data_IF_061605616526
#
_entry.id   IF_061605616526
#
_cell.length_a   1.000
_cell.length_b   1.000
_cell.length_c   1.000
_cell.angle_alpha   90.00
_cell.angle_beta   90.00
_cell.angle_gamma   90.00
#
_symmetry.space_group_name_H-M   'P 1'
#
loop_
_entity.id
_entity.type
_entity.pdbx_description
1 polymer ?
#
# COMPACT_ATOMS: atom_id res chain seq x y z
N UNK A 1 25.24 101.13 -111.58
CA UNK A 1 23.54 101.88 -112.16
C UNK A 1 24.27 103.23 -111.35
N UNK A 2 23.87 103.89 -112.30
CA UNK A 2 23.80 105.92 -112.47
C UNK A 2 24.76 106.10 -111.41
N UNK A 3 25.22 106.71 -111.33
CA UNK A 3 25.71 108.37 -111.94
C UNK A 3 24.81 109.68 -111.75
N UNK A 4 25.19 110.54 -111.32
CA UNK A 4 24.94 112.11 -111.51
C UNK A 4 25.24 112.97 -110.28
N UNK A 5 26.19 113.77 -110.69
CA UNK A 5 26.51 115.00 -111.30
C UNK A 5 26.06 116.22 -110.60
N UNK A 6 26.43 117.23 -110.22
CA UNK A 6 27.16 118.29 -111.13
C UNK A 6 27.09 119.42 -110.43
N UNK A 7 28.16 120.41 -111.12
CA UNK A 7 28.49 121.77 -110.99
C UNK A 7 27.57 122.70 -110.82
N UNK A 8 27.73 124.19 -110.65
CA UNK A 8 27.97 125.56 -111.23
C UNK A 8 27.42 126.57 -109.91
N UNK A 9 28.77 127.53 -109.67
CA UNK A 9 29.11 128.58 -110.44
C UNK A 9 28.31 129.95 -110.24
N UNK A 10 29.32 131.01 -109.35
CA UNK A 10 29.36 132.67 -109.27
C UNK A 10 28.44 133.47 -109.17
N UNK A 11 28.16 134.01 -108.06
CA UNK A 11 28.36 135.62 -107.88
C UNK A 11 27.55 136.73 -108.56
N UNK A 12 26.94 137.54 -107.92
CA UNK A 12 27.65 138.68 -107.54
C UNK A 12 27.38 139.46 -106.53
N UNK A 13 27.93 140.17 -106.18
CA UNK A 13 27.49 141.57 -105.22
C UNK A 13 26.87 143.06 -104.88
N UNK A 14 26.47 143.06 -103.98
CA UNK A 14 25.70 144.34 -104.09
C UNK A 14 25.61 144.53 -102.13
N UNK A 15 26.09 145.48 -101.85
CA UNK A 15 26.18 146.14 -100.82
C UNK A 15 24.44 146.57 -100.16
N UNK A 16 24.64 146.97 -98.81
CA UNK A 16 24.11 147.90 -97.77
C UNK A 16 23.20 147.28 -96.65
N UNK A 17 24.01 147.86 -95.63
CA UNK A 17 23.73 148.17 -94.08
C UNK A 17 22.36 146.94 -94.07
N UNK A 18 22.66 146.14 -92.86
CA UNK A 18 21.76 145.91 -92.14
C UNK A 18 22.64 144.58 -91.16
N UNK A 19 23.96 144.67 -90.92
CA UNK A 19 24.90 143.73 -90.85
C UNK A 19 24.71 143.31 -89.23
N UNK A 20 23.69 143.39 -88.79
CA UNK A 20 23.02 143.05 -87.08
C UNK A 20 22.54 141.96 -87.04
N UNK A 21 21.48 141.63 -88.51
CA UNK A 21 20.34 140.75 -88.14
C UNK A 21 20.62 139.59 -88.80
N UNK A 22 21.64 139.73 -89.88
CA UNK A 22 22.27 138.39 -90.88
C UNK A 22 23.15 138.21 -89.72
N UNK A 23 24.25 138.62 -89.02
CA UNK A 23 24.69 138.23 -87.91
C UNK A 23 24.07 137.42 -86.61
N UNK A 24 22.87 138.18 -86.28
CA UNK A 24 21.85 137.54 -84.75
C UNK A 24 21.57 136.26 -85.60
N UNK A 25 20.94 136.12 -86.85
CA UNK A 25 20.24 134.60 -87.75
C UNK A 25 21.01 133.85 -87.91
N UNK A 26 22.48 134.16 -88.00
CA UNK A 26 23.48 133.03 -88.54
C UNK A 26 24.39 132.10 -87.04
N UNK A 27 24.29 133.23 -86.02
CA UNK A 27 24.69 133.31 -84.82
C UNK A 27 23.20 132.20 -84.10
N UNK A 28 22.14 132.57 -84.56
CA UNK A 28 20.86 131.52 -83.80
C UNK A 28 21.23 130.54 -84.70
N UNK A 29 21.46 130.34 -85.68
CA UNK A 29 21.15 129.00 -86.40
C UNK A 29 23.09 128.36 -85.93
N UNK A 30 23.73 128.62 -86.20
CA UNK A 30 24.75 128.02 -85.33
C UNK A 30 24.72 127.29 -83.84
N UNK A 31 23.69 128.14 -83.05
CA UNK A 31 23.69 127.90 -81.80
C UNK A 31 22.65 126.82 -81.80
N UNK A 32 21.62 126.95 -82.57
CA UNK A 32 20.26 125.93 -83.10
C UNK A 32 20.75 124.93 -83.22
N UNK A 33 21.85 124.51 -84.11
CA UNK A 33 22.56 123.38 -84.75
C UNK A 33 23.46 122.82 -83.58
N UNK A 34 24.15 123.59 -83.34
CA UNK A 34 25.10 123.38 -81.75
C UNK A 34 24.30 122.92 -80.63
N UNK A 35 23.17 123.78 -80.10
CA UNK A 35 22.24 122.55 -79.90
C UNK A 35 21.46 121.48 -80.03
N UNK A 36 21.06 121.55 -81.24
CA UNK A 36 20.79 120.10 -81.61
C UNK A 36 21.81 119.52 -81.54
N UNK A 37 22.88 119.52 -82.36
CA UNK A 37 23.96 118.51 -82.48
C UNK A 37 24.64 117.75 -80.56
N UNK A 38 24.19 118.99 -80.11
CA UNK A 38 24.58 118.80 -78.39
C UNK A 38 23.61 117.52 -77.61
N UNK A 39 22.14 118.01 -78.10
CA UNK A 39 20.84 117.15 -77.71
C UNK A 39 21.27 115.99 -78.59
N UNK A 40 21.28 115.97 -79.92
CA UNK A 40 21.35 114.26 -80.28
C UNK A 40 22.74 114.13 -80.05
N UNK A 41 23.67 114.14 -79.83
CA UNK A 41 25.05 113.57 -78.71
C UNK A 41 24.86 113.24 -77.03
N UNK A 42 23.32 113.95 -76.99
CA UNK A 42 23.41 113.87 -75.56
C UNK A 42 22.84 112.51 -75.55
N UNK A 43 21.22 112.34 -76.11
CA UNK A 43 20.49 111.41 -76.39
C UNK A 43 21.18 109.90 -76.96
N UNK A 44 22.23 110.39 -78.17
CA UNK A 44 22.97 108.83 -78.41
C UNK A 44 23.83 108.58 -77.14
N UNK A 45 23.95 109.31 -76.22
CA UNK A 45 25.23 109.30 -74.97
C UNK A 45 24.67 108.31 -74.01
N UNK A 46 23.41 108.84 -73.84
CA UNK A 46 22.47 107.80 -73.25
C UNK A 46 21.66 106.76 -73.77
N UNK A 47 21.97 106.85 -74.71
CA UNK A 47 21.61 105.28 -75.65
C UNK A 47 22.28 104.42 -75.35
N UNK A 48 23.66 104.79 -75.80
CA UNK A 48 25.11 104.25 -75.08
C UNK A 48 25.21 103.44 -74.15
N UNK A 49 24.74 104.72 -73.05
CA UNK A 49 24.75 104.23 -71.50
C UNK A 49 23.76 103.37 -71.10
N UNK A 50 22.79 102.94 -71.55
CA UNK A 50 21.34 102.34 -71.35
C UNK A 50 21.87 101.04 -72.01
N UNK A 51 22.33 100.92 -73.23
CA UNK A 51 23.11 99.89 -73.92
C UNK A 51 24.24 99.35 -73.19
N UNK A 52 25.24 99.93 -72.73
CA UNK A 52 25.96 99.17 -71.94
C UNK A 52 25.88 98.71 -70.63
N UNK A 53 25.00 99.19 -69.47
CA UNK A 53 23.57 98.89 -68.71
C UNK A 53 23.60 97.80 -68.83
N UNK A 54 22.58 97.41 -69.95
CA UNK A 54 21.64 96.21 -70.83
C UNK A 54 22.79 95.28 -70.76
N UNK A 55 23.61 95.12 -71.24
CA UNK A 55 25.23 94.55 -71.86
C UNK A 55 25.90 94.01 -70.40
N UNK A 56 26.28 94.97 -69.81
CA UNK A 56 26.63 94.94 -67.84
C UNK A 56 25.42 93.85 -67.14
N UNK A 57 24.10 94.09 -67.55
CA UNK A 57 23.45 92.88 -66.84
C UNK A 57 23.04 91.83 -67.71
N UNK A 58 22.81 91.78 -68.83
CA UNK A 58 22.96 90.48 -69.72
C UNK A 58 24.07 89.60 -69.25
N UNK A 59 25.20 90.65 -69.25
CA UNK A 59 26.63 89.56 -68.73
C UNK A 59 26.76 88.99 -67.31
N UNK A 60 25.91 89.99 -66.59
CA UNK A 60 25.34 89.28 -64.84
C UNK A 60 24.76 88.25 -64.92
N UNK A 61 23.78 88.14 -65.65
CA UNK A 61 22.52 87.24 -65.87
C UNK A 61 23.33 85.98 -66.31
N UNK A 62 23.83 85.90 -66.84
CA UNK A 62 24.68 85.07 -67.89
C UNK A 62 25.70 84.10 -66.96
N UNK A 63 26.64 84.55 -66.24
CA UNK A 63 27.30 83.97 -65.09
C UNK A 63 26.40 83.67 -64.34
N UNK A 64 25.46 84.45 -63.50
CA UNK A 64 24.40 83.74 -62.68
C UNK A 64 23.90 82.43 -63.33
N UNK A 65 23.71 82.33 -64.43
CA UNK A 65 23.02 81.28 -64.77
C UNK A 65 24.22 80.19 -65.23
N UNK A 66 25.06 80.59 -65.82
CA UNK A 66 26.44 79.84 -65.64
C UNK A 66 26.83 78.92 -64.09
N UNK A 67 26.91 80.05 -63.15
CA UNK A 67 26.80 79.71 -61.57
C UNK A 67 25.95 78.20 -61.31
N UNK A 68 24.38 79.07 -61.51
CA UNK A 68 23.15 78.08 -61.28
C UNK A 68 23.13 76.82 -62.44
N UNK A 69 23.85 76.89 -63.13
CA UNK A 69 24.59 75.15 -63.54
C UNK A 69 25.55 74.69 -63.23
N UNK A 70 26.27 74.88 -62.90
CA UNK A 70 27.57 74.58 -62.30
C UNK A 70 26.85 73.93 -60.85
N UNK A 71 25.99 74.71 -59.99
CA UNK A 71 25.49 74.24 -58.77
C UNK A 71 24.42 72.96 -58.87
N UNK A 72 23.75 73.28 -60.24
CA UNK A 72 22.78 72.14 -60.32
C UNK A 72 23.33 70.56 -61.16
N UNK A 73 24.64 70.49 -61.74
CA UNK A 73 25.49 70.14 -61.88
C UNK A 73 26.17 69.20 -60.65
N UNK A 74 26.59 69.82 -59.97
CA UNK A 74 27.20 69.26 -58.88
C UNK A 74 26.25 68.49 -57.72
N UNK A 75 25.07 68.98 -57.45
CA UNK A 75 23.81 68.60 -57.24
C UNK A 75 23.65 67.34 -57.67
N UNK A 76 23.36 67.08 -59.25
CA UNK A 76 23.03 65.71 -59.94
C UNK A 76 24.12 65.36 -59.53
N UNK A 77 25.49 64.99 -59.78
CA UNK A 77 26.16 64.24 -59.41
C UNK A 77 26.13 63.64 -57.89
N UNK A 78 26.30 64.58 -56.71
CA UNK A 78 25.82 64.10 -55.45
C UNK A 78 24.89 63.54 -55.39
N UNK A 79 23.70 63.91 -56.08
CA UNK A 79 22.12 62.65 -55.86
C UNK A 79 22.52 61.12 -56.66
N UNK A 80 23.68 61.28 -57.78
CA UNK A 80 23.86 59.84 -58.39
C UNK A 80 24.71 59.31 -57.20
N UNK A 81 25.60 59.79 -56.59
CA UNK A 81 26.41 59.07 -55.49
C UNK A 81 25.61 58.50 -54.69
N UNK A 82 24.85 59.40 -53.88
CA UNK A 82 24.18 59.07 -53.11
C UNK A 82 23.11 57.88 -53.43
N UNK A 83 22.47 58.06 -54.05
CA UNK A 83 21.55 57.10 -54.86
C UNK A 83 22.00 55.71 -55.37
N UNK A 84 23.52 55.71 -55.64
CA UNK A 84 24.24 54.68 -55.82
C UNK A 84 24.83 53.79 -54.26
N UNK A 85 25.19 54.76 -53.94
CA UNK A 85 25.56 54.48 -52.01
C UNK A 85 23.92 53.53 -51.12
N UNK A 86 22.91 54.72 -51.62
CA UNK A 86 21.58 53.85 -50.84
C UNK A 86 21.69 52.66 -51.63
N UNK A 87 21.27 52.48 -52.61
CA UNK A 87 21.23 51.26 -53.53
C UNK A 87 21.94 49.95 -53.12
N UNK A 88 23.21 50.59 -52.92
CA UNK A 88 24.69 49.29 -52.41
C UNK A 88 24.36 48.68 -50.81
N UNK A 89 23.50 49.57 -50.14
CA UNK A 89 23.66 49.52 -48.59
C UNK A 89 22.14 48.66 -48.74
N UNK A 90 20.82 49.10 -49.49
CA UNK A 90 19.83 48.30 -49.68
C UNK A 90 19.97 47.06 -50.25
N UNK A 91 20.61 46.66 -51.16
CA UNK A 91 21.11 45.10 -51.57
C UNK A 91 22.18 44.52 -50.53
N UNK A 92 22.98 45.15 -49.64
CA UNK A 92 23.81 44.70 -48.89
C UNK A 92 22.45 44.05 -47.22
N UNK A 93 22.02 45.25 -47.01
CA UNK A 93 21.14 44.72 -45.88
C UNK A 93 19.70 43.93 -46.64
N UNK A 94 19.00 43.83 -47.98
CA UNK A 94 18.37 42.59 -48.07
C UNK A 94 19.11 41.24 -48.21
N UNK A 95 20.61 41.11 -48.63
CA UNK A 95 21.39 39.93 -48.75
C UNK A 95 21.68 39.65 -47.16
N UNK A 96 21.73 40.47 -46.30
CA UNK A 96 22.08 39.84 -44.96
C UNK A 96 20.83 39.48 -44.12
N UNK A 97 19.58 40.04 -44.80
CA UNK A 97 18.52 39.50 -43.93
C UNK A 97 18.14 38.32 -44.36
N UNK A 98 18.43 38.18 -45.94
CA UNK A 98 17.79 36.89 -46.32
C UNK A 98 18.83 35.21 -46.16
N UNK A 99 20.44 35.81 -45.69
CA UNK A 99 21.20 34.91 -45.55
C UNK A 99 21.30 34.59 -44.17
N UNK A 100 21.38 35.37 -43.61
CA UNK A 100 21.81 35.40 -42.20
C UNK A 100 20.40 35.48 -41.64
N UNK A 101 19.32 36.17 -41.51
CA UNK A 101 18.67 36.83 -40.22
C UNK A 101 17.40 35.77 -40.16
N UNK A 102 16.89 35.21 -41.87
CA UNK A 102 15.96 34.72 -42.11
C UNK A 102 15.80 33.54 -41.58
N UNK A 103 17.02 32.46 -42.06
CA UNK A 103 17.57 31.01 -41.69
C UNK A 103 17.48 30.86 -40.04
N UNK A 104 18.67 31.99 -39.50
CA UNK A 104 18.49 32.14 -37.71
C UNK A 104 17.38 32.10 -37.55
N UNK A 105 16.38 32.49 -37.65
CA UNK A 105 14.89 33.27 -37.02
C UNK A 105 14.03 31.51 -37.72
N UNK A 106 14.23 30.65 -38.47
CA UNK A 106 13.96 29.58 -39.08
C UNK A 106 14.39 28.73 -38.35
N UNK A 107 15.66 28.39 -37.99
CA UNK A 107 16.22 27.39 -37.25
C UNK A 107 15.95 27.34 -35.75
N UNK A 108 15.75 28.93 -35.16
CA UNK A 108 15.18 28.86 -33.82
C UNK A 108 13.36 28.75 -33.56
N UNK A 109 13.18 28.64 -34.93
CA UNK A 109 11.28 28.63 -34.87
C UNK A 109 11.48 26.61 -34.97
N UNK A 110 12.34 25.82 -35.74
CA UNK A 110 12.27 24.85 -35.60
C UNK A 110 13.04 24.03 -34.81
N UNK A 111 13.49 24.62 -33.69
CA UNK A 111 14.80 24.28 -32.06
C UNK A 111 12.70 24.61 -31.02
N UNK A 112 12.19 25.47 -31.61
CA UNK A 112 10.97 25.79 -30.66
C UNK A 112 9.88 24.88 -30.71
N UNK A 113 9.60 24.27 -31.96
CA UNK A 113 8.68 23.56 -32.37
C UNK A 113 9.00 22.00 -31.68
N UNK A 114 9.95 21.61 -32.20
CA UNK A 114 10.83 20.40 -31.14
C UNK A 114 11.08 20.31 -29.87
N UNK A 115 11.52 21.74 -29.09
CA UNK A 115 10.86 21.71 -27.70
C UNK A 115 9.49 21.35 -27.07
N UNK A 116 8.36 22.13 -28.07
CA UNK A 116 7.12 22.22 -27.66
C UNK A 116 6.51 20.27 -27.90
N UNK A 117 6.90 19.92 -29.00
CA UNK A 117 6.55 18.53 -29.10
C UNK A 117 7.42 17.76 -27.93
N UNK A 118 9.00 17.56 -27.47
CA UNK A 118 8.94 17.31 -26.76
C UNK A 118 8.27 17.24 -25.46
N UNK A 119 8.30 18.51 -24.83
CA UNK A 119 7.49 18.86 -23.14
C UNK A 119 6.32 18.48 -23.42
N UNK A 120 5.57 18.06 -24.78
CA UNK A 120 4.20 17.51 -24.88
C UNK A 120 3.76 16.33 -24.49
N UNK A 121 5.31 15.42 -25.02
CA UNK A 121 5.45 14.22 -25.15
C UNK A 121 5.49 13.47 -23.45
N UNK A 122 6.42 14.41 -23.00
CA UNK A 122 6.90 14.78 -21.35
C UNK A 122 5.14 14.46 -20.60
N UNK A 123 4.62 15.30 -20.98
CA UNK A 123 2.85 15.87 -19.96
C UNK A 123 2.20 14.76 -20.49
N UNK A 124 2.14 14.25 -21.37
CA UNK A 124 1.41 13.18 -21.99
C UNK A 124 1.99 11.64 -20.83
N UNK A 125 2.64 11.75 -21.17
CA UNK A 125 3.66 10.58 -20.07
C UNK A 125 3.55 10.70 -18.39
N UNK A 126 3.55 12.06 -18.20
CA UNK A 126 3.28 12.65 -16.82
C UNK A 126 1.88 12.10 -16.41
N UNK A 127 1.18 12.82 -17.24
CA UNK A 127 -0.64 12.37 -17.17
C UNK A 127 -0.92 10.79 -16.84
N UNK A 128 -0.26 9.80 -18.12
CA UNK A 128 -0.41 8.24 -18.42
C UNK A 128 -0.19 7.67 -16.97
N UNK A 129 0.98 7.78 -16.20
CA UNK A 129 2.00 7.85 -15.17
C UNK A 129 0.93 8.05 -14.02
N UNK A 130 0.42 9.21 -14.02
CA UNK A 130 -0.15 9.59 -12.32
C UNK A 130 -1.42 9.30 -12.53
N UNK A 131 -2.39 8.68 -13.78
CA UNK A 131 -3.37 8.08 -13.80
C UNK A 131 -3.22 6.81 -13.44
N UNK A 132 -1.82 5.57 -13.82
CA UNK A 132 -1.75 4.86 -13.57
C UNK A 132 -1.33 4.66 -12.17
N UNK A 133 -0.68 5.35 -11.26
CA UNK A 133 -0.35 5.63 -10.41
C UNK A 133 -1.47 5.61 -9.32
N UNK A 134 -2.50 6.70 -9.85
CA UNK A 134 -3.65 6.47 -9.03
C UNK A 134 -4.68 5.66 -9.49
N UNK A 135 -4.72 4.48 -10.46
CA UNK A 135 -5.02 3.09 -10.16
C UNK A 135 -4.73 2.15 -9.26
N UNK A 136 -3.27 1.97 -8.67
CA UNK A 136 -2.88 1.45 -8.65
C UNK A 136 -3.08 1.45 -6.49
N UNK A 137 -2.74 3.03 -6.21
CA UNK A 137 -3.34 3.70 -5.09
C UNK A 137 -4.40 3.09 -4.66
N UNK A 138 -5.46 3.18 -5.86
CA UNK A 138 -6.93 2.81 -5.20
C UNK A 138 -7.56 1.20 -4.90
N UNK A 139 -6.15 0.67 -5.68
CA UNK A 139 -6.39 -0.58 -5.50
C UNK A 139 -5.70 -1.27 -3.80
N UNK A 140 -4.58 -0.63 -4.15
CA UNK A 140 -3.41 -1.01 -2.69
C UNK A 140 -4.46 -0.62 -1.65
N UNK A 141 -5.37 0.52 -1.94
CA UNK A 141 -5.96 0.86 -0.83
C UNK A 141 -7.40 0.14 -0.26
N UNK A 142 -8.16 -0.38 -1.39
CA UNK A 142 -8.90 -1.52 -1.75
C UNK A 142 -8.39 -2.95 -0.67
N UNK A 143 -7.24 -3.09 -1.20
CA UNK A 143 -6.80 -4.43 -0.65
C UNK A 143 -6.65 -4.29 1.15
N UNK A 144 -5.56 -3.10 1.63
CA UNK A 144 -5.42 -3.09 2.70
C UNK A 144 -6.54 -3.05 3.45
N UNK A 145 -7.86 -2.36 3.25
CA UNK A 145 -9.28 -2.29 4.09
C UNK A 145 -9.55 -3.40 4.01
N UNK A 146 -9.57 -4.74 2.59
CA UNK A 146 -10.12 -5.69 2.98
C UNK A 146 -9.08 -6.64 3.91
N UNK A 147 -8.13 -6.35 4.04
CA UNK A 147 -7.00 -7.47 4.94
C UNK A 147 -7.28 -6.51 6.08
N UNK A 148 -7.37 -5.39 6.58
CA UNK A 148 -7.90 -4.97 8.15
C UNK A 148 -9.24 -5.26 8.32
N UNK A 149 -10.48 -5.55 7.64
CA UNK A 149 -11.72 -6.71 7.83
C UNK A 149 -11.87 -7.85 8.31
N UNK A 150 -10.72 -8.37 7.42
CA UNK A 150 -10.39 -9.73 7.77
C UNK A 150 -9.88 -9.95 9.35
N UNK A 151 -8.16 -9.17 9.64
CA UNK A 151 -7.73 -9.15 10.81
C UNK A 151 -8.54 -8.77 12.01
N UNK A 152 -9.96 -7.86 11.47
CA UNK A 152 -10.77 -7.46 12.74
C UNK A 152 -12.31 -8.81 13.12
N UNK A 153 -11.89 -9.43 11.85
CA UNK A 153 -13.02 -10.29 12.25
C UNK A 153 -12.38 -11.51 12.99
N UNK A 154 -10.91 -12.15 12.83
CA UNK A 154 -10.16 -12.84 13.08
C UNK A 154 -9.95 -12.60 14.85
N UNK A 155 -9.64 -11.44 14.94
CA UNK A 155 -9.55 -11.00 16.21
C UNK A 155 -10.49 -11.26 17.10
N UNK A 156 -11.80 -10.77 16.20
CA UNK A 156 -13.54 -11.05 16.92
C UNK A 156 -13.54 -12.64 17.53
N UNK A 157 -13.04 -13.34 16.73
CA UNK A 157 -13.71 -14.60 16.67
C UNK A 157 -12.52 -15.43 17.84
N UNK A 158 -11.33 -14.88 17.49
CA UNK A 158 -10.22 -15.33 18.79
C UNK A 158 -10.61 -14.82 19.80
N UNK A 159 -11.60 -13.47 19.77
CA UNK A 159 -11.41 -13.39 21.43
C UNK A 159 -12.82 -14.13 21.48
N UNK A 160 -14.05 -14.48 20.92
CA UNK A 160 -15.30 -15.19 21.56
C UNK A 160 -14.08 -16.57 21.66
N UNK A 161 -13.46 -16.92 21.11
CA UNK A 161 -12.69 -18.17 22.24
C UNK A 161 -12.32 -17.99 23.28
N UNK A 162 -11.25 -17.00 22.93
CA UNK A 162 -10.65 -17.31 24.42
C UNK A 162 -11.91 -16.93 25.14
N UNK A 163 -13.11 -16.29 25.08
CA UNK A 163 -14.24 -15.59 26.44
C UNK A 163 -15.06 -17.43 26.67
N UNK A 164 -14.64 -18.15 25.92
CA UNK A 164 -15.62 -19.91 25.63
C UNK A 164 -14.60 -20.92 26.41
N UNK A 165 -13.05 -20.62 26.25
CA UNK A 165 -12.34 -21.33 27.29
C UNK A 165 -11.86 -20.85 28.77
N UNK A 166 -12.54 -19.39 28.82
CA UNK A 166 -12.75 -18.82 30.14
C UNK A 166 -13.67 -19.59 30.57
N UNK A 167 -14.46 -19.58 30.43
CA UNK A 167 -15.83 -19.88 30.57
C UNK A 167 -16.11 -21.56 30.75
N UNK A 168 -15.46 -22.27 30.16
CA UNK A 168 -15.03 -23.93 30.30
C UNK A 168 -14.12 -23.74 31.37
N UNK A 169 -12.78 -23.64 32.06
CA UNK A 169 -12.12 -23.44 32.60
C UNK A 169 -12.47 -22.97 34.06
N UNK A 170 -13.68 -21.93 34.28
CA UNK A 170 -14.09 -21.96 35.66
C UNK A 170 -15.26 -23.04 35.76
N UNK A 171 -15.84 -23.59 35.01
CA UNK A 171 -16.81 -25.18 35.29
C UNK A 171 -15.85 -25.38 35.26
N UNK A 172 -14.52 -26.20 34.69
CA UNK A 172 -13.96 -27.37 35.32
C UNK A 172 -13.39 -27.25 36.54
N UNK A 173 -13.14 -25.76 37.16
CA UNK A 173 -12.72 -25.89 38.48
C UNK A 173 -13.53 -25.62 39.47
N UNK A 174 -15.12 -25.36 39.42
CA UNK A 174 -16.31 -25.51 39.94
C UNK A 174 -16.71 -26.87 40.07
N UNK A 175 -16.57 -27.88 39.26
CA UNK A 175 -16.16 -29.02 39.15
C UNK A 175 -15.01 -30.11 40.31
N UNK A 176 -14.25 -29.47 40.06
CA UNK A 176 -12.90 -30.03 40.37
C UNK A 176 -12.86 -30.04 42.04
N UNK A 177 -13.85 -28.77 42.38
CA UNK A 177 -14.33 -28.54 43.75
C UNK A 177 -14.90 -29.64 44.31
N UNK A 178 -16.33 -30.04 43.63
CA UNK A 178 -17.48 -30.64 43.92
C UNK A 178 -16.85 -32.15 44.73
N UNK A 179 -15.30 -32.16 43.23
CA UNK A 179 -15.07 -33.51 43.07
C UNK A 179 -14.15 -33.92 44.49
N UNK A 180 -13.82 -32.80 44.79
CA UNK A 180 -13.19 -32.52 46.34
C UNK A 180 -13.75 -33.10 48.07
N UNK A 181 -15.09 -32.27 47.24
CA UNK A 181 -15.69 -32.05 48.61
C UNK A 181 -16.63 -33.66 48.78
N UNK A 182 -17.10 -34.12 47.30
CA UNK A 182 -17.79 -35.66 47.19
C UNK A 182 -16.79 -36.60 47.95
N UNK A 183 -14.96 -36.07 47.62
CA UNK A 183 -14.24 -36.93 48.42
C UNK A 183 -14.11 -37.28 49.72
N UNK A 184 -14.04 -35.80 50.04
CA UNK A 184 -14.16 -35.50 51.56
C UNK A 184 -14.91 -36.53 52.48
N UNK A 185 -16.61 -36.17 51.79
CA UNK A 185 -17.36 -36.81 52.45
C UNK A 185 -17.85 -38.44 52.31
N UNK A 186 -16.83 -39.16 51.07
CA UNK A 186 -16.61 -40.82 51.12
C UNK A 186 -15.69 -41.01 52.24
N UNK A 187 -14.40 -39.69 52.37
CA UNK A 187 -13.76 -40.26 53.44
C UNK A 187 -14.52 -40.52 54.81
N UNK A 188 -15.06 -39.77 55.24
CA UNK A 188 -15.60 -39.30 56.92
C UNK A 188 -16.78 -40.14 56.82
N UNK A 189 -17.36 -40.44 55.73
CA UNK A 189 -18.54 -41.83 55.84
C UNK A 189 -17.80 -43.24 55.81
N UNK A 190 -16.27 -43.46 55.16
CA UNK A 190 -15.62 -45.01 54.89
C UNK A 190 -15.17 -45.14 56.69
N UNK A 191 -14.46 -44.06 57.22
CA UNK A 191 -14.19 -43.52 58.57
C UNK A 191 -15.40 -44.30 59.46
N UNK A 192 -16.27 -43.34 59.47
CA UNK A 192 -17.63 -43.50 60.12
C UNK A 192 -17.96 -45.41 60.07
N UNK A 193 -18.05 -45.71 58.73
CA UNK A 193 -18.69 -47.04 58.76
C UNK A 193 -17.79 -48.53 58.77
N UNK A 194 -16.37 -47.37 59.51
CA UNK A 194 -15.39 -48.83 59.81
C UNK A 194 -15.47 -48.51 61.19
N UNK A 195 -15.70 -47.29 61.81
CA UNK A 195 -15.96 -47.55 63.41
C UNK A 195 -17.39 -47.84 63.87
N UNK A 196 -18.32 -47.82 62.77
CA UNK A 196 -19.92 -48.84 63.01
C UNK A 196 -19.49 -50.18 63.58
N UNK A 197 -18.76 -50.50 62.01
CA UNK A 197 -18.13 -52.04 61.98
C UNK A 197 -17.49 -52.89 63.16
N UNK A 198 -16.07 -52.02 63.65
CA UNK A 198 -15.60 -52.16 64.69
C UNK A 198 -16.17 -52.45 66.14
N UNK A 199 -17.54 -51.73 66.14
CA UNK A 199 -18.04 -51.65 67.15
C UNK A 199 -19.31 -52.29 67.51
N UNK A 200 -19.85 -52.88 66.42
CA UNK A 200 -20.41 -54.12 65.65
C UNK A 200 -19.76 -55.74 66.14
N UNK A 201 -18.75 -55.57 65.83
CA UNK A 201 -17.71 -56.78 65.88
C UNK A 201 -17.73 -57.39 67.90
N UNK A 202 -16.82 -55.55 68.50
CA UNK A 202 -16.79 -55.81 69.82
C UNK A 202 -18.08 -56.32 70.37
N UNK A 203 -19.61 -55.92 70.04
CA UNK A 203 -20.73 -56.52 70.28
C UNK A 203 -20.72 -57.55 70.03
N UNK A 204 -20.54 -57.94 69.00
CA UNK A 204 -20.54 -59.49 68.63
C UNK A 204 -19.32 -60.58 69.45
N UNK A 205 -18.47 -60.60 69.72
CA UNK A 205 -17.59 -60.62 70.74
C UNK A 205 -17.73 -60.41 71.98
N UNK A 206 -18.49 -59.85 72.35
CA UNK A 206 -19.18 -59.95 73.74
C UNK A 206 -20.51 -60.71 74.39
N UNK A 207 -20.99 -60.41 72.76
CA UNK A 207 -22.67 -61.39 72.56
C UNK A 207 -22.22 -63.03 72.48
N UNK A 208 -21.04 -63.49 71.83
CA UNK A 208 -20.28 -64.89 72.29
C UNK A 208 -19.84 -65.18 73.74
N UNK A 209 -19.11 -64.55 74.33
CA UNK A 209 -18.56 -64.47 75.64
C UNK A 209 -20.00 -64.66 76.46
N UNK A 210 -20.86 -63.99 76.28
CA UNK A 210 -22.54 -64.13 76.94
C UNK A 210 -22.89 -65.47 76.95
N UNK A 211 -22.59 -66.18 75.17
CA UNK A 211 -23.18 -67.31 75.06
C UNK A 211 -22.62 -68.44 75.49
N UNK A 212 -21.20 -68.19 75.63
CA UNK A 212 -20.38 -69.59 76.39
C UNK A 212 -20.88 -69.51 77.61
N UNK A 213 -21.20 -68.16 78.52
CA UNK A 213 -21.39 -68.27 79.95
C UNK A 213 -22.82 -68.89 80.04
N UNK A 214 -24.00 -68.40 79.23
CA UNK A 214 -24.75 -69.20 79.40
C UNK A 214 -25.25 -70.68 79.27
N UNK A 215 -24.09 -71.21 78.22
CA UNK A 215 -23.98 -72.68 78.12
C UNK A 215 -23.38 -72.87 79.26
N UNK A 216 -22.86 -72.69 79.84
CA UNK A 216 -21.74 -73.19 81.23
C UNK A 216 -22.68 -72.80 82.32
N UNK A 217 -23.48 -71.80 82.49
CA UNK A 217 -24.98 -71.85 83.65
C UNK A 217 -25.75 -72.86 83.62
N UNK A 218 -25.81 -73.48 82.01
CA UNK A 218 -26.82 -74.59 81.26
C UNK A 218 -26.33 -75.60 81.89
N UNK A 219 -25.10 -76.37 81.49
CA UNK A 219 -24.37 -77.01 81.78
C UNK A 219 -24.13 -77.38 83.24
N UNK A 220 -24.02 -76.30 84.25
CA UNK A 220 -24.29 -76.39 85.42
C UNK A 220 -25.71 -76.62 85.91
N UNK A 221 -26.67 -76.34 85.41
CA UNK A 221 -28.27 -76.44 85.64
C UNK A 221 -28.59 -77.98 85.77
N UNK A 222 -28.01 -78.02 84.16
CA UNK A 222 -27.96 -79.97 83.60
C UNK A 222 -27.15 -80.96 84.50
N UNK A 223 -25.94 -80.50 85.57
CA UNK A 223 -25.29 -81.36 86.39
C UNK A 223 -26.02 -80.94 87.18
N UNK A 224 -26.81 -80.08 87.91
CA UNK A 224 -27.59 -80.19 89.14
C UNK A 224 -28.98 -80.94 89.26
N UNK A 225 -29.68 -80.63 87.97
CA UNK A 225 -30.95 -81.40 87.45
C UNK A 225 -30.71 -83.09 87.70
N UNK A 226 -29.50 -83.16 86.97
CA UNK A 226 -28.75 -84.80 86.74
C UNK A 226 -28.31 -85.02 87.85
N UNK A 227 -28.18 -84.03 89.32
CA UNK A 227 -27.97 -84.80 90.53
C UNK A 227 -29.05 -84.89 91.66
N UNK A 228 -29.99 -84.02 90.92
CA UNK A 228 -31.63 -84.16 91.88
C UNK A 228 -32.65 -85.60 91.42
N UNK A 229 -31.74 -85.66 90.17
CA UNK A 229 -32.28 -87.06 88.64
C UNK A 229 -31.87 -88.19 89.62
N UNK A 230 -30.00 -88.27 89.91
CA UNK A 230 -29.78 -88.95 90.89
C UNK A 230 -30.18 -89.42 92.34
N UNK A 231 -30.71 -88.10 93.07
CA UNK A 231 -30.82 -88.42 94.27
C UNK A 231 -32.76 -88.85 94.08
N UNK A 232 -33.33 -88.64 93.48
CA UNK A 232 -34.43 -89.20 92.91
C UNK A 232 -34.49 -90.67 92.54
N UNK A 233 -33.59 -91.03 91.67
CA UNK A 233 -33.11 -92.44 91.30
C UNK A 233 -32.45 -93.24 92.44
N UNK A 234 -32.18 -92.55 93.28
CA UNK A 234 -31.24 -93.08 94.69
C UNK A 234 -32.69 -93.34 95.44
N UNK A 235 -33.55 -92.58 95.21
CA UNK A 235 -35.01 -93.16 96.11
C UNK A 235 -35.39 -94.08 94.86
N UNK A 236 -35.66 -94.52 94.07
CA UNK A 236 -36.14 -95.33 93.18
C UNK A 236 -34.78 -96.02 92.10
N UNK A 237 -34.03 -97.16 92.73
CA UNK A 237 -33.71 -97.90 91.84
C UNK A 237 -33.18 -99.39 92.00
N UNK A 238 -33.50 -100.03 90.79
CA UNK A 238 -32.13 -100.32 90.39
C UNK A 238 -32.42 -99.83 88.55
N UNK A 239 -31.53 -99.92 87.81
CA UNK A 239 -29.70 -99.93 87.53
C UNK A 239 -29.30 -99.16 86.07
N UNK A 240 -27.75 -99.20 86.40
CA UNK A 240 -27.12 -99.38 84.77
C UNK A 240 -27.65 -98.14 83.49
N UNK A 241 -26.64 -98.18 83.02
CA UNK A 241 -25.05 -97.81 82.56
C UNK A 241 -24.49 -96.71 81.11
N UNK A 242 -23.21 -96.94 81.15
CA UNK A 242 -22.46 -96.52 79.97
C UNK A 242 -22.85 -95.63 78.91
N UNK A 243 -22.14 -95.09 78.09
CA UNK A 243 -20.59 -94.70 77.33
C UNK A 243 -20.35 -93.42 76.75
N UNK A 244 -19.51 -93.15 76.07
CA UNK A 244 -18.84 -91.51 75.64
C UNK A 244 -19.14 -91.66 74.05
N UNK A 245 -18.88 -90.47 73.65
CA UNK A 245 -17.61 -90.13 72.43
C UNK A 245 -18.03 -88.57 71.77
N UNK A 246 -16.63 -87.69 71.72
CA UNK A 246 -16.72 -86.75 70.42
C UNK A 246 -16.11 -87.32 69.36
N UNK A 247 -15.73 -86.50 68.08
CA UNK A 247 -15.42 -85.55 68.15
C UNK A 247 -16.15 -85.04 66.67
N UNK A 248 -15.95 -83.52 65.93
CA UNK A 248 -15.18 -83.09 65.22
C UNK A 248 -14.86 -83.17 63.82
N UNK A 249 -14.71 -82.87 62.63
CA UNK A 249 -14.58 -81.50 61.96
C UNK A 249 -14.41 -81.42 60.90
N UNK A 250 -14.51 -80.66 59.80
CA UNK A 250 -13.57 -79.93 59.15
C UNK A 250 -12.97 -80.42 57.08
N UNK A 251 -12.97 -79.72 56.42
CA UNK A 251 -12.17 -79.57 54.97
C UNK A 251 -12.52 -80.23 53.93
N UNK A 252 -13.03 -79.32 53.46
CA UNK A 252 -12.81 -78.66 51.81
C UNK A 252 -11.76 -79.21 51.30
N UNK A 253 -11.70 -79.20 50.55
CA UNK A 253 -10.07 -79.84 48.94
C UNK A 253 -10.86 -79.38 47.48
N UNK A 254 -10.09 -78.09 47.06
CA UNK A 254 -10.75 -77.84 45.69
C UNK A 254 -9.87 -78.46 44.69
N UNK A 255 -10.28 -79.26 43.83
CA UNK A 255 -9.64 -79.89 42.47
C UNK A 255 -9.04 -79.07 41.59
N UNK A 256 -7.86 -78.76 41.20
CA UNK A 256 -7.38 -78.06 40.58
C UNK A 256 -7.78 -79.32 38.88
N UNK A 257 -8.45 -78.28 37.61
CA UNK A 257 -8.41 -78.97 36.66
C UNK A 257 -7.55 -77.92 35.61
N UNK A 258 -6.42 -78.90 34.97
CA UNK A 258 -5.65 -78.43 34.10
C UNK A 258 -5.98 -78.41 32.72
N UNK A 259 -6.34 -76.76 32.12
CA UNK A 259 -6.72 -76.95 30.69
C UNK A 259 -5.89 -76.46 29.88
N UNK A 260 -5.99 -77.02 28.36
CA UNK A 260 -5.10 -76.66 27.45
C UNK A 260 -4.44 -75.63 26.94
N UNK A 261 -3.32 -75.55 27.06
CA UNK A 261 -2.70 -73.92 26.57
C UNK A 261 -3.34 -73.20 24.90
N UNK A 262 -3.67 -71.94 25.91
CA UNK A 262 -4.13 -71.56 24.31
C UNK A 262 -2.77 -70.70 23.36
N UNK A 263 -2.54 -70.66 22.12
CA UNK A 263 -2.04 -69.51 21.01
C UNK A 263 -1.81 -68.16 21.50
N UNK A 264 -0.38 -68.01 21.86
CA UNK A 264 -0.28 -66.40 22.13
C UNK A 264 -0.39 -65.24 21.32
N UNK A 265 -0.32 -65.78 20.02
CA UNK A 265 -0.45 -64.87 18.93
C UNK A 265 -1.54 -64.72 19.03
N UNK A 266 -2.76 -65.66 18.83
CA UNK A 266 -4.38 -65.06 19.40
C UNK A 266 -4.70 -64.18 20.41
N UNK A 267 -3.82 -64.72 21.58
CA UNK A 267 -4.35 -63.98 22.75
C UNK A 267 -3.59 -62.71 22.86
N UNK A 268 -2.38 -62.10 22.11
CA UNK A 268 -2.21 -60.90 21.61
C UNK A 268 -2.83 -59.79 20.97
N UNK A 269 -3.54 -60.42 20.14
CA UNK A 269 -4.44 -59.82 19.00
C UNK A 269 -5.55 -59.25 19.96
N UNK A 270 -6.36 -60.33 20.59
CA UNK A 270 -7.50 -60.37 21.20
C UNK A 270 -7.03 -59.64 22.57
N UNK A 271 -6.21 -59.46 23.03
CA UNK A 271 -6.16 -58.02 23.85
C UNK A 271 -6.06 -56.33 23.26
N UNK A 272 -5.19 -56.50 22.45
CA UNK A 272 -4.86 -55.34 21.87
C UNK A 272 -6.71 -54.86 21.08
N UNK A 273 -7.35 -55.63 20.77
CA UNK A 273 -8.43 -54.93 20.21
C UNK A 273 -9.26 -55.14 21.35
N UNK A 274 -9.26 -55.37 22.71
CA UNK A 274 -10.33 -54.51 23.10
C UNK A 274 -10.39 -53.35 23.73
N UNK A 275 -11.51 -52.88 23.38
CA UNK A 275 -11.22 -51.18 24.41
C UNK A 275 -11.89 -51.60 25.93
N UNK A 276 -10.75 -50.71 26.68
CA UNK A 276 -10.70 -51.07 27.99
C UNK A 276 -9.53 -51.64 28.93
N UNK A 277 -8.33 -51.62 27.99
CA UNK A 277 -7.18 -52.68 27.84
C UNK A 277 -6.15 -51.41 28.55
N UNK A 278 -6.41 -50.42 27.87
CA UNK A 278 -5.32 -49.05 27.11
C UNK A 278 -5.00 -48.70 28.42
N UNK A 279 -5.28 -48.65 29.61
CA UNK A 279 -5.31 -48.17 31.25
C UNK A 279 -4.07 -49.28 31.61
N UNK A 280 -4.14 -49.80 31.26
CA UNK A 280 -3.27 -51.49 31.90
C UNK A 280 -1.68 -50.94 31.56
N UNK A 281 -0.91 -50.84 33.05
CA UNK A 281 0.18 -51.35 32.60
C UNK A 281 1.20 -52.37 31.87
N UNK A 282 2.57 -51.75 30.56
CA UNK A 282 2.90 -52.81 29.91
C UNK A 282 3.15 -54.23 30.95
N UNK A 283 3.54 -54.20 32.40
CA UNK A 283 3.89 -55.19 32.68
C UNK A 283 2.74 -56.22 33.31
N UNK A 284 1.25 -55.26 33.48
CA UNK A 284 0.32 -56.25 33.99
C UNK A 284 -0.13 -57.11 32.88
N UNK A 285 -0.33 -55.80 31.34
CA UNK A 285 -0.61 -56.89 30.42
C UNK A 285 0.45 -57.55 29.93
N UNK A 286 1.63 -57.94 29.90
CA UNK A 286 2.15 -59.16 30.09
C UNK A 286 1.95 -60.08 30.96
N UNK A 287 0.92 -59.78 31.98
CA UNK A 287 1.23 -60.91 33.13
C UNK A 287 -0.15 -61.82 32.39
N UNK A 288 -1.35 -60.26 32.00
CA UNK A 288 -2.30 -61.38 31.89
C UNK A 288 -2.24 -61.73 30.57
N UNK A 289 -1.74 -61.82 29.67
CA UNK A 289 -0.79 -62.66 28.35
C UNK A 289 -0.57 -63.76 28.93
N UNK A 290 0.22 -64.13 29.64
CA UNK A 290 1.20 -65.32 30.42
C UNK A 290 -0.45 -66.25 31.25
N UNK A 291 -0.87 -65.61 31.48
CA UNK A 291 -2.01 -66.49 32.36
C UNK A 291 -2.93 -66.68 31.71
N UNK A 292 -3.66 -66.05 30.33
CA UNK A 292 -4.56 -66.38 30.10
C UNK A 292 -4.14 -67.62 28.95
N UNK A 293 -2.51 -67.14 28.32
CA UNK A 293 -1.43 -68.18 27.79
C UNK A 293 -1.39 -69.92 28.17
N UNK A 294 -1.39 -69.56 29.83
CA UNK A 294 -1.45 -70.71 30.35
C UNK A 294 -2.51 -71.54 30.55
N UNK A 295 -3.69 -71.00 29.89
CA UNK A 295 -4.95 -71.34 29.96
C UNK A 295 -6.09 -71.61 31.04
N UNK A 296 -5.04 -70.39 32.44
CA UNK A 296 -5.91 -69.87 33.27
C UNK A 296 -7.67 -69.61 32.84
N UNK A 297 -8.44 -69.83 33.99
CA UNK A 297 -10.17 -68.98 33.52
C UNK A 297 -9.62 -67.35 34.04
N UNK A 298 -10.98 -67.03 32.77
CA UNK A 298 -10.85 -65.37 32.43
C UNK A 298 -10.84 -64.84 33.52
N UNK A 299 -11.57 -65.32 34.33
CA UNK A 299 -12.31 -64.21 35.75
C UNK A 299 -10.80 -63.94 36.72
N UNK A 300 -10.15 -65.44 37.01
CA UNK A 300 -9.24 -65.35 37.96
C UNK A 300 -8.13 -64.52 37.16
N UNK A 301 -7.72 -64.91 35.92
CA UNK A 301 -6.44 -63.80 35.31
C UNK A 301 -7.18 -62.22 35.42
N UNK A 302 -7.80 -61.72 35.60
CA UNK A 302 -8.43 -60.86 35.32
C UNK A 302 -8.25 -60.05 36.74
N UNK A 303 -8.68 -60.72 36.96
CA UNK A 303 -8.49 -60.60 39.00
C UNK A 303 -7.42 -60.56 39.83
N UNK A 304 -6.61 -60.98 38.89
CA UNK A 304 -5.32 -61.09 38.84
C UNK A 304 -4.16 -59.63 38.91
N UNK A 305 -4.97 -58.82 37.83
CA UNK A 305 -4.34 -57.63 37.14
C UNK A 305 -4.92 -56.62 37.60
N UNK A 306 -6.86 -56.73 37.73
CA UNK A 306 -7.65 -55.10 38.14
C UNK A 306 -8.19 -55.61 39.31
N UNK A 307 -8.31 -54.81 40.30
CA UNK A 307 -8.82 -54.86 41.57
C UNK A 307 -10.27 -54.43 41.15
N UNK A 308 -10.96 -53.88 40.26
CA UNK A 308 -12.24 -53.97 39.76
C UNK A 308 -12.24 -54.42 38.18
N UNK A 309 -12.68 -55.40 38.21
CA UNK A 309 -12.74 -56.19 36.81
C UNK A 309 -13.81 -55.42 35.89
N UNK A 310 -13.86 -54.41 34.78
CA UNK A 310 -14.30 -54.26 34.10
C UNK A 310 -15.58 -55.16 33.48
N UNK A 311 -16.82 -55.22 33.69
CA UNK A 311 -17.82 -55.86 33.05
C UNK A 311 -17.69 -56.61 31.47
N UNK A 312 -17.81 -55.33 30.77
CA UNK A 312 -17.55 -55.66 29.23
C UNK A 312 -16.09 -56.28 28.90
N UNK A 313 -14.97 -56.12 29.36
CA UNK A 313 -14.02 -56.96 29.45
C UNK A 313 -13.87 -57.82 29.66
N UNK A 314 -14.36 -58.53 30.46
CA UNK A 314 -14.90 -60.15 31.20
C UNK A 314 -15.80 -61.16 30.17
N UNK A 315 -16.86 -59.94 29.83
CA UNK A 315 -17.37 -61.05 28.86
C UNK A 315 -17.13 -61.08 27.33
N UNK A 316 -16.74 -59.74 26.93
CA UNK A 316 -15.95 -59.67 25.44
C UNK A 316 -14.77 -61.03 25.98
N UNK A 317 -14.01 -61.45 26.65
CA UNK A 317 -12.37 -62.14 26.72
C UNK A 317 -13.81 -63.45 26.96
N UNK A 318 -14.37 -63.30 27.63
CA UNK A 318 -14.94 -64.91 27.95
C UNK A 318 -15.94 -65.59 26.90
N UNK A 319 -16.58 -64.92 25.76
CA UNK A 319 -16.94 -65.26 24.74
C UNK A 319 -15.85 -65.44 23.50
N UNK A 320 -15.02 -64.88 23.59
CA UNK A 320 -13.62 -64.46 22.26
C UNK A 320 -13.01 -65.79 22.28
N UNK A 321 -12.77 -65.85 23.61
CA UNK A 321 -11.83 -67.42 24.11
C UNK A 321 -12.77 -68.93 24.68
N UNK A 322 -13.97 -68.64 24.43
CA UNK A 322 -14.90 -69.51 24.37
C UNK A 322 -14.24 -70.18 25.51
N UNK A 323 -14.25 -69.48 27.21
CA UNK A 323 -14.10 -69.90 28.06
C UNK A 323 -15.07 -69.96 29.19
N UNK A 324 -15.26 -71.35 29.61
CA UNK A 324 -16.47 -71.52 30.78
C UNK A 324 -16.17 -71.06 31.69
N UNK A 325 -14.93 -70.55 32.06
CA UNK A 325 -14.86 -69.65 33.48
C UNK A 325 -13.50 -68.73 32.55
#
# INVERSE_FOLDING_TARGET
>A
MNNQWGRNTQTPRGGSSAGFLLAAVLCLVLIGAGAYGWFARENLRSEIAELTASNSELSAKLAKTEADRKGLSDDIDALKRNAGQWAGKLEQDYADLQLNEVPKLNRLLDKRDATIAALEKQLDALKANAAADKTRLEADLQAATAEAEGSRQTIGDLRSEAQKLAGELEQLKAQSGDFGDVRSRTETLLKAAQSEAAAAKSKLEALNQHVLELEKALSAEKARAAALERQLARLSTPAADEAQEQPQADKQTPVDIARKPRDDAEISALLAAQRGLGRLDDGKRRRLQNELASGACVTDALESVFDKVPLVVMRDLMRKLKSDC
#
